data_IF_703299857648
#
_entry.id   IF_703299857648
#
_cell.length_a   1.000
_cell.length_b   1.000
_cell.length_c   1.000
_cell.angle_alpha   90.00
_cell.angle_beta   90.00
_cell.angle_gamma   90.00
#
_symmetry.space_group_name_H-M   'P 1'
#
loop_
_entity.id
_entity.type
_entity.pdbx_description
1 polymer ?
#
# COMPACT_ATOMS: atom_id res chain seq x y z
N UNK A 1 -6.03 7.82 -1.26
CA UNK A 1 -5.89 8.46 0.05
C UNK A 1 -4.24 8.43 0.77
N UNK A 2 -4.32 8.90 1.90
CA UNK A 2 -2.98 9.64 2.36
C UNK A 2 -1.85 8.43 2.67
N UNK A 3 -0.52 8.96 2.02
CA UNK A 3 0.48 7.60 2.86
C UNK A 3 0.01 7.52 4.39
N UNK A 4 -0.01 8.59 5.06
CA UNK A 4 -0.31 7.95 6.98
C UNK A 4 -1.25 7.30 6.51
N UNK A 5 -2.56 7.63 6.34
CA UNK A 5 -3.42 6.88 6.78
C UNK A 5 -3.66 5.78 6.70
N UNK A 6 -2.90 5.22 5.11
CA UNK A 6 -2.28 3.66 4.99
C UNK A 6 -1.63 3.32 5.84
N UNK A 7 -0.74 3.80 6.09
CA UNK A 7 0.26 3.21 7.27
C UNK A 7 -0.46 3.00 8.40
N UNK A 8 -1.28 3.92 9.14
CA UNK A 8 -1.83 3.92 10.46
C UNK A 8 -3.17 2.45 10.17
N UNK A 9 -3.78 1.86 8.90
CA UNK A 9 -4.69 1.44 9.09
C UNK A 9 -3.53 -0.12 9.21
N UNK A 10 -2.32 0.20 8.27
CA UNK A 10 -2.09 -1.13 8.04
C UNK A 10 -1.36 -1.48 9.34
N UNK A 11 -0.62 -0.51 10.10
CA UNK A 11 -0.10 -1.46 11.57
C UNK A 11 -1.03 -1.58 12.72
N UNK A 12 -2.67 -0.42 12.57
CA UNK A 12 -3.41 -1.24 13.58
C UNK A 12 -4.14 -2.49 13.20
N UNK A 13 -3.61 -3.51 12.09
CA UNK A 13 -4.28 -4.36 12.13
C UNK A 13 -3.93 -6.06 12.74
N UNK A 14 -3.25 -5.11 13.80
CA UNK A 14 -2.04 -6.06 14.43
C UNK A 14 -1.86 -7.10 13.76
N UNK A 15 -1.29 -7.18 13.13
CA UNK A 15 -0.25 -8.49 12.49
C UNK A 15 0.98 -8.20 12.92
N UNK A 16 1.98 -9.42 13.76
CA UNK A 16 2.98 -9.15 13.91
C UNK A 16 3.78 -8.84 12.80
N UNK A 17 3.83 -8.97 11.47
CA UNK A 17 4.73 -8.54 10.65
C UNK A 17 4.36 -6.98 9.85
N UNK A 18 3.00 -6.24 10.74
CA UNK A 18 2.28 -5.42 10.19
C UNK A 18 3.23 -4.10 10.65
N UNK A 19 4.52 -3.47 10.57
CA UNK A 19 4.87 -3.03 11.26
C UNK A 19 5.18 -1.71 10.17
N UNK A 20 5.56 -0.51 10.37
CA UNK A 20 6.04 0.43 9.86
C UNK A 20 6.74 0.28 8.68
N UNK A 21 7.75 -0.57 8.90
CA UNK A 21 9.16 -0.86 8.73
C UNK A 21 8.65 -2.17 7.16
N UNK A 22 7.85 -2.62 7.79
CA UNK A 22 7.56 -3.58 6.94
C UNK A 22 6.42 -3.11 5.65
N UNK A 23 5.86 -2.13 6.27
CA UNK A 23 4.48 -1.42 5.31
C UNK A 23 5.42 -0.23 4.54
N UNK A 24 6.22 0.13 5.08
CA UNK A 24 7.39 1.56 3.94
C UNK A 24 7.86 0.42 2.94
N UNK A 25 8.48 -0.76 3.32
CA UNK A 25 9.37 -2.00 2.22
C UNK A 25 7.97 -1.99 1.29
N UNK A 26 7.16 -2.76 1.16
CA UNK A 26 6.21 -3.08 0.77
C UNK A 26 5.74 -2.11 -0.16
N UNK A 27 5.01 -0.92 0.34
CA UNK A 27 4.71 0.60 -0.41
C UNK A 27 5.99 0.61 -1.57
N UNK A 28 7.22 1.14 -0.91
CA UNK A 28 8.00 1.58 -1.95
C UNK A 28 8.59 0.75 -2.68
N UNK A 29 9.09 -0.32 -2.23
CA UNK A 29 10.07 -1.81 -3.27
C UNK A 29 9.21 -2.70 -3.82
N UNK A 30 7.92 -2.72 -3.11
CA UNK A 30 7.00 -3.26 -4.64
C UNK A 30 5.68 -2.89 -4.82
N UNK A 31 4.60 -2.99 -3.84
CA UNK A 31 3.26 -1.77 -4.76
C UNK A 31 3.73 -0.47 -5.24
N UNK A 32 4.53 0.54 -5.32
CA UNK A 32 4.75 1.55 -6.09
C UNK A 32 5.30 1.65 -7.44
N UNK A 33 6.91 0.86 -7.45
CA UNK A 33 7.35 0.48 -8.74
C UNK A 33 6.69 -0.69 -9.31
N UNK A 34 6.18 -1.96 -9.17
CA UNK A 34 5.37 -2.86 -9.99
C UNK A 34 3.47 -1.53 -10.44
N UNK A 35 3.59 -1.09 -9.83
CA UNK A 35 2.63 0.18 -10.52
C UNK A 35 0.93 -0.73 -10.14
N UNK A 36 1.00 -1.46 -8.79
CA UNK A 36 -0.44 -1.85 -8.38
C UNK A 36 -1.01 -0.50 -7.70
N UNK A 37 -0.35 0.41 -7.39
CA UNK A 37 -0.75 1.69 -6.90
C UNK A 37 0.22 3.06 -7.38
N UNK A 38 -0.53 3.87 -7.85
CA UNK A 38 -0.10 5.20 -8.53
C UNK A 38 0.13 6.22 -7.31
N UNK A 39 0.92 7.07 -7.30
CA UNK A 39 0.93 8.57 -6.65
C UNK A 39 0.26 9.58 -7.49
N UNK A 40 -0.89 10.15 -7.56
CA UNK A 40 -1.69 11.22 -7.61
C UNK A 40 -1.21 12.46 -7.05
N UNK A 41 -0.86 13.00 -6.09
CA UNK A 41 -0.02 14.35 -6.01
C UNK A 41 0.90 13.64 -4.25
N UNK A 42 1.34 15.07 -4.12
CA UNK A 42 2.23 14.77 -2.54
C UNK A 42 1.33 14.16 -1.67
N UNK A 43 2.17 12.75 -0.97
CA UNK A 43 1.55 11.99 -0.38
C UNK A 43 0.36 11.11 -0.09
N UNK A 44 -0.05 11.55 -1.55
CA UNK A 44 -1.62 11.24 -2.37
C UNK A 44 -1.86 9.94 -3.18
N UNK A 45 -2.00 8.39 -2.49
CA UNK A 45 -1.64 7.76 -3.43
C UNK A 45 -3.39 7.36 -4.20
N UNK A 46 -3.58 6.31 -5.06
CA UNK A 46 -4.50 5.47 -5.33
C UNK A 46 -4.34 4.23 -6.18
N UNK A 47 -4.92 3.02 -6.13
CA UNK A 47 -4.86 1.77 -6.38
C UNK A 47 -4.63 2.07 -8.32
N UNK A 48 -4.37 1.24 -8.97
CA UNK A 48 -4.51 1.04 -9.62
C UNK A 48 -5.17 0.13 -10.55
N UNK A 49 -5.87 -0.21 -11.84
CA UNK A 49 -6.67 -1.75 -12.38
C UNK A 49 -5.75 -2.53 -11.87
N UNK A 50 -3.99 -3.02 -12.25
CA UNK A 50 -3.23 -3.51 -12.00
C UNK A 50 -3.70 -4.05 -10.48
N UNK A 51 -3.64 -2.98 -9.35
CA UNK A 51 -3.34 -3.73 -7.75
C UNK A 51 -4.99 -3.94 -7.74
N UNK A 52 -5.90 -3.71 -8.32
CA UNK A 52 -7.25 -4.37 -8.03
C UNK A 52 -7.46 -5.72 -8.87
N UNK A 53 -6.52 -6.06 -9.84
CA UNK A 53 -6.98 -7.37 -9.77
C UNK A 53 -6.31 -8.00 -9.19
N UNK A 54 -5.15 -7.62 -8.42
CA UNK A 54 -4.38 -8.51 -7.68
C UNK A 54 -5.06 -8.66 -6.33
N UNK A 55 -5.59 -7.61 -6.09
CA UNK A 55 -6.38 -7.76 -4.75
C UNK A 55 -7.64 -8.90 -5.09
N UNK A 56 -8.36 -9.05 -6.22
CA UNK A 56 -9.32 -9.99 -6.43
C UNK A 56 -8.59 -11.05 -6.91
N UNK A 57 -7.71 -11.68 -6.81
CA UNK A 57 -6.82 -12.73 -6.56
C UNK A 57 -6.43 -13.18 -5.34
N UNK A 58 -6.33 -12.31 -4.51
CA UNK A 58 -5.91 -12.39 -2.73
C UNK A 58 -7.20 -12.56 -1.83
N UNK A 59 -8.15 -12.16 -2.48
CA UNK A 59 -9.74 -12.60 -1.66
C UNK A 59 -10.38 -13.93 -1.93
#
# INVERSE_FOLDING_TARGET
>A
MHYTDIEKKTVATCLRFATSNTFRKQFYDYLLPNGYIKRVSRGVYKITQKGEKLLEILN
#
